data_IF_119350383959
#
_entry.id   IF_119350383959
#
_cell.length_a   1.000
_cell.length_b   1.000
_cell.length_c   1.000
_cell.angle_alpha   90.00
_cell.angle_beta   90.00
_cell.angle_gamma   90.00
#
_symmetry.space_group_name_H-M   'P 1'
#
loop_
_entity.id
_entity.type
_entity.pdbx_description
1 polymer ?
#
# COMPACT_ATOMS: atom_id res chain seq x y z
N UNK A 1 2.57 -4.25 19.62
CA UNK A 1 2.17 -5.53 18.77
C UNK A 1 1.81 -4.94 17.47
N UNK A 2 1.63 -5.55 16.22
CA UNK A 2 1.26 -5.28 14.78
C UNK A 2 1.10 -3.88 14.37
N UNK A 3 2.36 -3.36 14.40
CA UNK A 3 2.33 -1.71 14.04
C UNK A 3 2.56 -1.46 12.83
N UNK A 4 2.49 -2.85 11.96
CA UNK A 4 2.95 -2.19 10.27
C UNK A 4 2.84 -3.42 9.79
N UNK A 5 1.85 -3.05 8.79
CA UNK A 5 1.33 -4.21 7.51
C UNK A 5 2.36 -4.26 6.40
N UNK A 6 2.49 -5.09 6.01
CA UNK A 6 3.11 -5.45 4.87
C UNK A 6 2.48 -6.13 3.62
N UNK A 7 2.64 -6.49 2.55
CA UNK A 7 2.15 -7.29 1.49
C UNK A 7 3.21 -8.21 0.80
N UNK A 8 2.69 -9.59 0.15
CA UNK A 8 3.42 -10.14 -0.52
C UNK A 8 2.69 -10.93 -1.49
N UNK A 9 3.06 -10.69 -3.09
CA UNK A 9 2.31 -11.21 -3.92
C UNK A 9 3.02 -11.81 -4.79
N UNK A 10 3.02 -13.35 -5.06
CA UNK A 10 3.06 -14.26 -5.76
C UNK A 10 2.51 -15.28 -7.22
N UNK A 11 3.11 -14.57 -8.11
CA UNK A 11 2.74 -14.59 -9.47
C UNK A 11 3.46 -16.13 -9.90
N UNK A 12 2.44 -16.65 -10.83
CA UNK A 12 2.44 -18.00 -11.84
C UNK A 12 3.70 -17.97 -12.69
N UNK A 13 4.27 -16.49 -12.75
CA UNK A 13 5.92 -16.67 -13.31
C UNK A 13 7.14 -16.90 -12.59
N UNK A 14 6.81 -17.27 -11.34
CA UNK A 14 7.67 -17.64 -10.14
C UNK A 14 8.18 -15.85 -9.64
N UNK A 15 7.76 -14.91 -9.81
CA UNK A 15 7.76 -13.55 -9.70
C UNK A 15 7.22 -12.71 -8.47
N UNK A 16 7.74 -12.75 -7.46
CA UNK A 16 7.27 -11.74 -6.29
C UNK A 16 7.44 -10.23 -6.42
N UNK A 17 6.45 -9.91 -6.10
CA UNK A 17 6.44 -8.36 -5.31
C UNK A 17 5.64 -8.14 -3.90
N UNK A 18 6.84 -7.77 -3.14
CA UNK A 18 6.77 -6.90 -1.88
C UNK A 18 6.34 -5.84 -1.82
N UNK A 19 5.42 -5.50 -0.89
CA UNK A 19 5.16 -3.74 -0.58
C UNK A 19 5.34 -3.15 0.88
N UNK A 20 5.45 -2.37 0.67
CA UNK A 20 5.78 -1.69 2.01
C UNK A 20 5.06 0.03 2.37
N UNK A 21 4.34 0.02 2.38
CA UNK A 21 3.73 1.49 2.17
C UNK A 21 4.60 2.55 2.88
N UNK A 22 5.92 2.33 3.34
CA UNK A 22 7.24 3.17 3.64
C UNK A 22 8.39 3.46 2.87
N UNK A 23 8.07 2.12 1.82
CA UNK A 23 9.22 2.29 0.88
C UNK A 23 10.35 1.25 1.05
N UNK A 24 10.41 0.24 2.09
CA UNK A 24 11.23 -0.53 2.88
C UNK A 24 11.05 -1.44 2.29
N UNK A 25 12.82 -2.13 1.79
CA UNK A 25 12.89 -3.23 1.19
C UNK A 25 12.48 -4.44 2.76
N UNK A 26 12.37 -5.79 2.24
CA UNK A 26 11.61 -6.93 3.12
C UNK A 26 13.00 -6.82 3.89
N UNK A 27 12.38 -7.28 5.20
CA UNK A 27 13.68 -7.60 6.18
C UNK A 27 14.19 -9.10 6.04
N UNK A 28 14.98 -9.52 6.59
CA UNK A 28 16.13 -10.46 6.82
C UNK A 28 14.68 -12.18 6.26
N UNK A 29 13.87 -12.31 7.29
CA UNK A 29 13.20 -13.10 7.61
C UNK A 29 11.60 -13.33 6.01
N UNK A 30 11.34 -12.42 6.04
CA UNK A 30 11.15 -12.12 4.75
C UNK A 30 11.10 -12.06 3.58
N UNK A 31 12.70 -11.72 3.58
CA UNK A 31 12.95 -12.15 2.21
C UNK A 31 13.42 -13.32 1.89
N UNK A 32 13.75 -14.24 3.02
CA UNK A 32 14.42 -15.49 3.02
C UNK A 32 12.70 -16.39 2.43
N UNK A 33 11.69 -16.16 3.37
CA UNK A 33 10.36 -16.60 2.78
C UNK A 33 10.34 -16.49 1.07
N UNK A 34 10.51 -15.01 0.70
CA UNK A 34 10.61 -14.59 -1.04
C UNK A 34 11.61 -15.70 -1.65
N UNK A 35 12.51 -15.53 -1.20
CA UNK A 35 13.44 -16.37 -2.06
C UNK A 35 13.63 -17.75 -2.21
N UNK A 36 13.05 -18.44 -0.75
CA UNK A 36 12.91 -19.83 -1.26
C UNK A 36 11.33 -19.78 -1.92
N UNK A 37 10.41 -19.27 -2.47
CA UNK A 37 9.17 -19.38 -2.98
C UNK A 37 9.23 -18.39 -4.79
N UNK A 38 10.20 -17.83 -4.60
CA UNK A 38 9.94 -17.17 -5.77
C UNK A 38 11.10 -17.18 -6.50
N UNK A 39 11.97 -17.32 -7.89
CA UNK A 39 12.91 -16.85 -8.96
C UNK A 39 13.56 -15.82 -8.93
N UNK A 40 12.65 -14.74 -8.74
CA UNK A 40 13.03 -13.08 -8.80
C UNK A 40 11.71 -12.32 -7.92
N UNK A 41 12.45 -11.26 -7.65
CA UNK A 41 11.10 -9.83 -6.98
C UNK A 41 11.42 -8.90 -6.85
N UNK A 42 10.34 -7.87 -6.73
CA UNK A 42 10.49 -6.56 -6.92
C UNK A 42 9.86 -6.26 -5.06
N UNK A 43 10.23 -4.64 -5.07
CA UNK A 43 9.31 -4.12 -4.16
C UNK A 43 9.49 -2.60 -4.50
N UNK A 44 7.98 -1.92 -3.73
CA UNK A 44 8.40 -0.37 -4.08
C UNK A 44 9.27 0.96 -3.14
N UNK A 45 9.93 1.35 -4.02
CA UNK A 45 10.78 2.18 -2.88
C UNK A 45 10.19 3.82 -2.40
N UNK A 46 9.26 4.14 -3.29
CA UNK A 46 8.29 4.85 -2.46
C UNK A 46 7.90 5.11 -1.67
N UNK A 47 8.28 6.04 -0.73
CA UNK A 47 7.31 5.84 0.31
C UNK A 47 5.73 6.50 0.13
N UNK A 48 4.45 6.34 -0.15
CA UNK A 48 3.40 6.24 -0.40
C UNK A 48 2.45 6.73 0.31
N UNK A 49 2.72 6.29 1.81
CA UNK A 49 1.93 6.41 3.17
C UNK A 49 2.31 7.65 3.89
N UNK A 50 1.40 8.33 4.32
CA UNK A 50 1.93 9.96 5.19
C UNK A 50 1.94 8.92 6.74
N UNK A 51 3.50 9.85 6.81
CA UNK A 51 4.15 8.35 7.93
C UNK A 51 3.27 8.75 9.30
N UNK A 52 2.55 9.79 9.63
CA UNK A 52 1.89 9.83 10.85
C UNK A 52 0.07 9.47 11.02
N UNK A 53 -0.02 8.33 9.90
CA UNK A 53 -1.20 7.85 9.27
C UNK A 53 -0.99 6.78 10.01
N UNK A 54 -1.84 5.83 10.46
CA UNK A 54 -2.29 4.15 10.42
C UNK A 54 -3.25 3.23 9.58
N UNK A 55 -2.52 3.78 8.14
CA UNK A 55 -3.61 2.95 7.15
C UNK A 55 -2.73 2.22 6.24
N UNK A 56 -1.16 1.67 6.67
CA UNK A 56 -0.66 0.69 6.26
C UNK A 56 -1.69 -0.40 5.60
N UNK A 57 -2.18 -0.92 6.06
CA UNK A 57 -2.93 -2.49 6.46
C UNK A 57 -4.12 -1.87 5.06
N UNK A 58 -4.62 -0.66 4.89
CA UNK A 58 -5.22 -0.52 3.81
C UNK A 58 -4.47 0.11 2.03
N UNK A 59 -2.94 0.68 2.42
CA UNK A 59 -2.43 0.55 1.71
C UNK A 59 -2.08 -0.71 1.10
N UNK A 60 -2.11 -1.95 2.09
CA UNK A 60 -1.51 -3.76 1.32
C UNK A 60 -2.88 -3.96 0.82
N UNK A 61 -4.04 -3.82 1.38
CA UNK A 61 -5.15 -3.92 0.44
C UNK A 61 -5.19 -3.59 -1.10
N UNK A 62 -5.30 -2.17 -1.26
CA UNK A 62 -5.20 -1.45 -2.40
C UNK A 62 -3.97 -2.07 -2.99
N UNK A 63 -2.91 -2.27 -2.61
CA UNK A 63 -1.82 -3.15 -3.29
C UNK A 63 -2.14 -4.25 -4.05
N UNK A 64 -2.53 -5.13 -3.19
CA UNK A 64 -3.07 -6.39 -3.56
C UNK A 64 -4.40 -6.37 -4.50
N UNK A 65 -5.05 -5.71 -4.57
CA UNK A 65 -6.35 -5.32 -5.24
C UNK A 65 -5.47 -4.77 -6.68
N UNK A 66 -5.02 -4.15 -6.50
CA UNK A 66 -4.07 -3.51 -7.99
C UNK A 66 -3.11 -4.29 -8.84
N UNK A 67 -2.18 -5.22 -8.23
CA UNK A 67 -1.53 -6.43 -8.81
C UNK A 67 -2.26 -7.95 -9.06
N UNK A 68 -2.87 -7.80 -8.03
CA UNK A 68 -4.19 -9.11 -8.55
C UNK A 68 -4.67 -8.76 -10.07
N UNK A 69 -4.79 -7.81 -10.67
CA UNK A 69 -5.33 -7.27 -11.78
C UNK A 69 -4.08 -7.25 -13.03
N UNK A 70 -2.87 -7.55 -12.70
CA UNK A 70 -1.72 -7.27 -13.93
C UNK A 70 -1.11 -5.72 -13.52
N UNK A 71 -2.05 -5.11 -12.73
CA UNK A 71 -1.61 -3.81 -12.94
C UNK A 71 0.41 -3.53 -12.43
N UNK A 72 1.32 -2.78 -12.53
CA UNK A 72 2.37 -2.89 -11.95
C UNK A 72 2.39 -1.65 -11.01
N UNK A 73 3.37 -2.73 -9.90
CA UNK A 73 3.31 -1.70 -8.68
C UNK A 73 4.09 -0.25 -8.85
N UNK A 74 4.68 0.13 -9.50
CA UNK A 74 4.78 1.79 -9.84
C UNK A 74 3.86 2.59 -10.05
N UNK A 75 2.67 2.30 -10.37
CA UNK A 75 1.19 3.07 -10.67
C UNK A 75 1.01 3.41 -9.36
N UNK A 76 1.19 2.68 -8.56
CA UNK A 76 0.56 3.14 -7.12
C UNK A 76 0.86 4.50 -6.28
N UNK A 77 1.93 5.19 -7.29
CA UNK A 77 2.30 6.54 -6.56
C UNK A 77 1.56 8.05 -7.41
N UNK A 78 1.22 8.88 -5.98
CA UNK A 78 1.27 10.06 -6.69
C UNK A 78 2.17 10.69 -5.57
N UNK A 79 2.99 11.94 -6.37
CA UNK A 79 4.04 12.07 -5.38
C UNK A 79 3.83 13.00 -4.75
N UNK A 80 2.73 13.13 -3.80
CA UNK A 80 1.99 13.75 -2.49
C UNK A 80 1.37 12.61 -2.17
N UNK A 81 1.67 12.29 -0.72
CA UNK A 81 1.61 11.22 0.57
C UNK A 81 0.20 11.34 0.37
N UNK A 82 -0.74 12.80 0.75
CA UNK A 82 -1.79 13.18 1.12
C UNK A 82 -2.83 12.74 0.14
N UNK A 83 -2.37 12.50 -1.31
CA UNK A 83 -3.00 12.42 -2.57
C UNK A 83 -3.41 10.92 -2.48
N UNK A 84 -2.30 10.25 -2.20
CA UNK A 84 -2.80 8.47 -2.13
C UNK A 84 -3.23 8.06 -0.92
N UNK A 85 -3.14 8.97 0.19
CA UNK A 85 -4.27 8.21 1.39
C UNK A 85 -5.30 8.54 0.93
N UNK A 86 -6.05 9.63 0.10
CA UNK A 86 -7.14 9.86 -0.38
C UNK A 86 -7.84 8.96 -1.60
N UNK A 87 -6.78 8.77 -2.53
CA UNK A 87 -7.05 6.98 -3.21
C UNK A 87 -7.27 6.41 -2.52
N UNK A 88 -6.61 5.72 -1.48
CA UNK A 88 -6.56 4.59 -1.28
C UNK A 88 -8.22 4.32 -0.05
N UNK A 89 -8.37 5.76 0.50
CA UNK A 89 -9.58 5.83 1.26
C UNK A 89 -10.83 5.44 0.39
N UNK A 90 -10.75 6.55 -1.00
CA UNK A 90 -11.83 6.03 -1.91
C UNK A 90 -12.10 4.65 -2.38
N UNK A 91 -10.78 4.30 -2.53
CA UNK A 91 -10.94 2.55 -2.64
C UNK A 91 -11.76 1.82 -1.79
N UNK A 92 -11.22 1.71 -0.53
CA UNK A 92 -11.74 1.27 0.29
C UNK A 92 -13.45 1.98 0.76
N UNK A 93 -13.84 2.71 0.68
CA UNK A 93 -15.37 3.34 0.58
C UNK A 93 -15.84 2.40 -0.29
N UNK A 94 -15.05 2.88 -1.31
CA UNK A 94 -15.92 2.20 -3.04
C UNK A 94 -16.48 0.85 -3.28
N UNK A 95 -15.11 0.00 -2.28
CA UNK A 95 -15.25 -1.63 -2.54
C UNK A 95 -14.84 -2.27 -1.70
N UNK A 96 -14.33 -2.20 -0.26
CA UNK A 96 -14.83 -2.56 0.89
C UNK A 96 -15.93 -2.28 1.66
N UNK A 97 -16.85 -3.12 2.04
CA UNK A 97 -18.03 -3.17 3.19
C UNK A 97 -17.38 -3.56 4.28
N UNK A 98 -16.00 -2.45 5.06
CA UNK A 98 -16.00 -2.36 5.90
C UNK A 98 -17.04 -1.93 7.38
N UNK A 99 -17.72 -2.71 8.32
CA UNK A 99 -18.38 -2.11 9.25
C UNK A 99 -17.78 -1.42 10.05
N UNK A 100 -16.48 -0.51 9.95
CA UNK A 100 -15.80 0.37 10.75
C UNK A 100 -14.09 0.72 9.52
N UNK A 101 -14.90 1.61 9.13
CA UNK A 101 -13.80 2.16 8.55
C UNK A 101 -13.41 3.40 9.52
N UNK A 102 -12.29 3.50 10.04
CA UNK A 102 -12.50 4.54 11.10
C UNK A 102 -12.02 5.74 9.94
N UNK A 103 -12.68 7.02 11.02
CA UNK A 103 -12.99 8.06 10.57
C UNK A 103 -11.71 8.46 9.27
N UNK A 104 -11.92 9.25 8.02
CA UNK A 104 -10.74 9.75 6.60
C UNK A 104 -9.58 10.34 7.99
N UNK A 105 -8.75 9.36 7.94
CA UNK A 105 -7.34 9.18 8.39
C UNK A 105 -6.89 10.54 7.83
N UNK A 106 -6.71 10.27 6.65
CA UNK A 106 -6.56 11.33 5.79
C UNK A 106 -6.51 13.04 6.07
N UNK A 107 -7.80 13.14 6.66
CA UNK A 107 -8.23 14.15 7.26
C UNK A 107 -7.78 14.55 8.79
N UNK A 108 -7.01 13.97 9.22
CA UNK A 108 -6.31 14.38 10.69
C UNK A 108 -5.40 15.06 10.12
N UNK A 109 -4.46 14.52 9.34
CA UNK A 109 -2.81 15.13 8.86
C UNK A 109 -2.81 15.93 7.45
N UNK A 110 -3.25 15.37 6.31
CA UNK A 110 -3.73 15.67 5.38
C UNK A 110 -5.10 16.69 4.66
N UNK A 111 -5.00 17.90 4.94
CA UNK A 111 -5.62 19.39 4.94
C UNK A 111 -6.37 18.93 3.17
N UNK A 112 -7.53 19.19 2.96
CA UNK A 112 -8.40 18.63 1.97
C UNK A 112 -7.69 19.88 1.25
N UNK A 113 -7.58 19.94 -0.07
CA UNK A 113 -7.17 21.21 -1.27
C UNK A 113 -8.20 21.77 -0.91
N UNK A 114 -7.64 23.79 -0.74
CA UNK A 114 -8.77 24.41 0.31
C UNK A 114 -9.18 24.52 -1.37
N UNK A 115 -10.74 24.18 -1.60
CA UNK A 115 -11.64 24.64 -2.98
C UNK A 115 -11.23 26.36 -3.39
N UNK A 116 -10.17 26.67 -3.78
CA UNK A 116 -10.26 28.74 -4.30
C UNK A 116 -11.44 28.52 -5.10
N UNK A 117 -12.31 29.12 -4.12
CA UNK A 117 -13.57 29.71 -4.99
C UNK A 117 -13.54 31.10 -6.00
#
# INVERSE_FOLDING_TARGET
MGRHWQAIYFRHDNYCVFFCSYGTRPQHDIKQFIIENSSSFEWNENILQHPNTMTCGLFCLYFLWHISRGLPINRLRDGNHCANERIVQNFVQRYLELVHVPRPLSLQYCQPLSTSV
#
